data_IF_899808364390
#
_entry.id   IF_899808364390
#
_cell.length_a   1.000
_cell.length_b   1.000
_cell.length_c   1.000
_cell.angle_alpha   90.00
_cell.angle_beta   90.00
_cell.angle_gamma   90.00
#
_symmetry.space_group_name_H-M   'P 1'
#
loop_
_entity.id
_entity.type
_entity.pdbx_description
1 polymer ?
#
# COMPACT_ATOMS: atom_id res chain seq x y z
N UNK A 1 19.06 -12.07 -3.43
CA UNK A 1 18.95 -12.68 -4.53
C UNK A 1 17.33 -13.31 -4.43
N UNK A 2 16.82 -12.35 -5.51
CA UNK A 2 14.75 -13.03 -5.08
C UNK A 2 14.77 -13.70 -6.32
N UNK A 3 13.96 -15.21 -5.87
CA UNK A 3 13.27 -16.18 -6.69
C UNK A 3 12.90 -15.84 -7.67
N UNK A 4 13.64 -15.95 -8.99
CA UNK A 4 13.06 -15.96 -10.30
C UNK A 4 12.34 -17.16 -10.71
N UNK A 5 10.88 -17.25 -10.58
CA UNK A 5 10.12 -18.19 -11.05
C UNK A 5 10.15 -18.67 -12.23
N UNK A 6 10.66 -19.89 -12.82
CA UNK A 6 10.22 -20.41 -14.41
C UNK A 6 9.87 -21.41 -14.30
N UNK A 7 8.44 -21.31 -15.10
CA UNK A 7 7.85 -22.82 -15.11
C UNK A 7 6.58 -22.67 -15.61
N UNK A 8 5.97 -22.54 -17.10
CA UNK A 8 4.74 -23.00 -17.66
C UNK A 8 3.84 -22.02 -17.81
N UNK A 9 3.54 -21.03 -18.74
CA UNK A 9 2.09 -20.50 -19.59
C UNK A 9 1.51 -19.98 -18.95
N UNK A 10 1.29 -19.71 -17.60
CA UNK A 10 0.75 -18.82 -16.92
C UNK A 10 1.43 -17.78 -15.90
N UNK A 11 1.74 -16.65 -16.35
CA UNK A 11 2.36 -15.67 -15.13
C UNK A 11 1.91 -15.88 -14.01
N UNK A 12 2.61 -16.54 -13.26
CA UNK A 12 1.51 -16.12 -11.42
C UNK A 12 2.23 -14.62 -11.24
N UNK A 13 1.18 -14.57 -11.13
CA UNK A 13 1.07 -13.00 -10.30
C UNK A 13 1.01 -12.76 -8.96
N UNK A 14 1.64 -11.74 -8.83
CA UNK A 14 2.32 -11.55 -7.24
C UNK A 14 1.53 -10.42 -6.85
N UNK A 15 0.55 -10.54 -6.11
CA UNK A 15 -0.29 -9.09 -5.30
C UNK A 15 -0.17 -8.91 -4.12
N UNK A 16 0.56 -7.36 -3.49
CA UNK A 16 0.75 -6.86 -2.69
C UNK A 16 -0.47 -6.64 -1.85
N UNK A 17 -0.51 -6.70 -0.63
CA UNK A 17 -1.16 -6.18 0.81
C UNK A 17 -0.73 -5.42 1.42
N UNK A 18 -0.99 -4.24 1.55
CA UNK A 18 -0.40 -3.42 2.53
C UNK A 18 -1.72 -3.13 3.28
N UNK A 19 -1.00 -3.11 4.88
CA UNK A 19 -1.79 -2.96 6.12
C UNK A 19 -2.02 -1.66 6.54
N UNK A 20 -2.69 -0.57 5.98
CA UNK A 20 -2.87 1.14 6.18
C UNK A 20 -4.25 1.15 7.26
N UNK A 21 -4.62 0.15 7.70
CA UNK A 21 -5.84 0.13 8.74
C UNK A 21 -5.83 0.90 10.36
N UNK A 22 -4.27 0.66 10.77
CA UNK A 22 -3.83 1.34 12.17
C UNK A 22 -3.88 2.43 12.87
N UNK A 23 -5.11 2.78 13.66
CA UNK A 23 -5.58 3.89 14.48
C UNK A 23 -4.21 4.97 15.27
N UNK A 24 -3.24 4.89 14.82
CA UNK A 24 -2.15 5.57 15.45
C UNK A 24 -2.25 5.61 16.78
N UNK A 25 -2.29 5.31 17.36
CA UNK A 25 -2.37 5.23 18.78
C UNK A 25 -1.33 6.23 19.17
N UNK A 26 0.25 5.44 19.34
CA UNK A 26 1.74 6.10 19.69
C UNK A 26 2.27 7.21 19.13
N UNK A 27 0.94 7.85 17.98
CA UNK A 27 1.36 9.41 17.76
C UNK A 27 -0.15 9.66 17.70
N UNK A 28 -1.06 9.76 19.04
CA UNK A 28 -1.85 10.17 19.41
C UNK A 28 -3.40 10.16 18.25
N UNK A 29 -3.43 9.26 18.04
CA UNK A 29 -4.48 8.88 16.72
C UNK A 29 -4.32 9.59 15.72
N UNK A 30 -3.56 10.08 15.42
CA UNK A 30 -3.03 10.97 13.64
C UNK A 30 -2.88 9.13 12.56
N UNK A 31 -3.69 9.31 11.67
CA UNK A 31 -3.55 8.44 10.64
C UNK A 31 -1.97 8.18 10.07
N UNK A 32 -1.43 7.06 10.67
CA UNK A 32 -0.06 7.05 10.30
C UNK A 32 0.25 7.02 8.42
N UNK A 33 -0.93 6.53 7.73
CA UNK A 33 -1.09 6.40 6.60
C UNK A 33 -0.62 7.85 5.95
N UNK A 34 -1.06 9.06 6.24
CA UNK A 34 -1.28 10.38 5.75
C UNK A 34 -0.22 10.93 6.24
N UNK A 35 1.13 10.13 7.28
CA UNK A 35 2.10 11.46 7.47
C UNK A 35 3.11 11.48 6.00
N UNK A 36 3.45 12.57 5.87
CA UNK A 36 4.83 12.73 4.91
C UNK A 36 5.88 11.97 5.22
N UNK A 37 5.99 11.42 3.77
CA UNK A 37 7.49 10.49 4.16
C UNK A 37 7.49 10.83 2.54
N UNK A 38 9.06 11.50 2.63
CA UNK A 38 9.56 11.99 1.00
C UNK A 38 8.66 12.37 0.06
N UNK A 39 8.24 13.84 0.46
CA UNK A 39 7.40 14.65 0.03
C UNK A 39 5.80 13.75 0.36
N UNK A 40 5.54 12.59 0.25
CA UNK A 40 4.46 11.72 0.21
C UNK A 40 3.99 11.44 1.24
N UNK A 41 2.37 11.11 1.04
CA UNK A 41 1.75 10.29 2.08
C UNK A 41 2.79 8.82 2.51
N UNK A 42 2.46 8.27 3.32
CA UNK A 42 3.46 7.02 3.82
C UNK A 42 2.84 5.94 3.25
N UNK A 43 1.56 5.40 2.84
CA UNK A 43 0.72 4.84 1.90
C UNK A 43 0.87 4.79 0.77
N UNK A 44 1.02 6.23 0.10
CA UNK A 44 1.36 6.28 -1.33
C UNK A 44 2.85 5.87 -1.44
N UNK A 45 4.15 5.96 -0.96
CA UNK A 45 5.09 5.55 -0.81
C UNK A 45 5.16 3.85 -0.47
N UNK A 46 4.43 3.42 0.27
CA UNK A 46 4.66 2.07 0.81
C UNK A 46 3.56 1.07 -0.70
N UNK A 47 2.89 1.63 -1.29
CA UNK A 47 2.06 1.53 -2.44
C UNK A 47 3.43 1.08 -3.61
N UNK A 48 4.07 2.25 -3.47
CA UNK A 48 4.79 2.57 -4.48
C UNK A 48 6.19 1.84 -4.28
N UNK A 49 6.75 1.36 -3.49
CA UNK A 49 7.42 0.65 -3.03
C UNK A 49 7.04 -0.94 -3.30
N UNK A 50 5.71 -1.41 -3.11
CA UNK A 50 5.22 -2.80 -3.31
C UNK A 50 5.14 -2.92 -5.05
N UNK A 51 4.46 -2.05 -5.51
CA UNK A 51 4.87 -1.78 -7.34
C UNK A 51 6.06 -2.17 -7.60
N UNK A 52 7.16 -1.42 -7.51
CA UNK A 52 8.79 -1.42 -7.57
C UNK A 52 9.04 -2.95 -7.69
N UNK A 53 8.84 -3.48 -6.16
CA UNK A 53 9.42 -4.82 -6.08
C UNK A 53 8.51 -5.92 -6.73
N UNK A 54 7.39 -5.75 -7.67
CA UNK A 54 6.79 -6.21 -8.77
C UNK A 54 5.47 -7.02 -8.67
N UNK A 55 4.82 -6.29 -7.63
CA UNK A 55 3.11 -6.34 -7.22
C UNK A 55 2.55 -5.84 -8.57
N UNK A 56 1.90 -6.48 -9.56
CA UNK A 56 0.96 -6.44 -10.44
C UNK A 56 -0.20 -5.79 -9.73
N UNK A 57 -0.87 -5.84 -8.91
CA UNK A 57 -1.56 -6.06 -7.84
C UNK A 57 -1.47 -5.15 -6.90
N UNK A 58 -2.10 -4.18 -6.11
CA UNK A 58 -1.84 -3.91 -4.77
C UNK A 58 -3.40 -3.56 -4.27
N UNK A 59 -3.46 -4.31 -3.09
CA UNK A 59 -4.72 -3.99 -1.88
C UNK A 59 -3.93 -2.93 -1.21
N UNK A 60 -4.72 -2.18 -0.95
CA UNK A 60 -4.50 -0.96 0.31
C UNK A 60 -5.81 -1.47 1.23
N UNK A 61 -5.62 -1.93 2.59
CA UNK A 61 -6.73 -2.51 3.59
C UNK A 61 -6.65 -0.88 4.53
N UNK A 62 -7.74 -0.20 4.59
CA UNK A 62 -7.86 0.70 5.37
C UNK A 62 -9.05 0.21 6.55
N UNK A 63 -8.69 1.51 7.51
CA UNK A 63 -9.27 1.46 8.74
C UNK A 63 -10.04 2.27 9.95
N UNK A 64 -8.49 2.97 10.52
CA UNK A 64 -9.28 4.14 11.39
C UNK A 64 -8.83 5.55 10.50
N UNK A 65 -9.81 6.52 10.77
CA UNK A 65 -9.77 7.51 9.69
C UNK A 65 -9.76 7.09 7.91
N UNK A 66 -10.34 5.92 7.32
CA UNK A 66 -10.57 5.29 6.23
C UNK A 66 -10.74 6.47 5.44
N UNK A 67 -11.89 7.13 5.24
CA UNK A 67 -12.52 7.99 4.71
C UNK A 67 -11.23 9.32 4.19
N UNK A 68 -10.79 9.78 5.70
CA UNK A 68 -9.44 11.29 5.72
C UNK A 68 -9.01 10.26 4.58
N UNK A 69 -8.08 8.92 4.62
CA UNK A 69 -7.05 8.48 3.96
C UNK A 69 -7.48 8.17 2.10
N UNK A 70 -8.89 7.70 1.91
CA UNK A 70 -9.50 7.92 0.88
C UNK A 70 -9.48 9.05 0.66
N UNK A 71 -9.77 10.21 0.86
CA UNK A 71 -9.93 11.93 0.38
C UNK A 71 -8.38 12.26 -0.01
N UNK A 72 -7.67 12.17 0.49
CA UNK A 72 -6.06 12.75 0.92
C UNK A 72 -5.55 11.78 0.29
N UNK A 73 -5.15 10.74 0.11
CA UNK A 73 -4.10 9.39 -0.33
C UNK A 73 -4.23 9.49 -2.25
N UNK A 74 -3.64 9.58 -2.66
CA UNK A 74 -3.47 9.36 -4.40
C UNK A 74 -3.11 7.69 -4.70
N UNK A 75 -4.38 6.95 -5.07
CA UNK A 75 -3.90 5.41 -5.25
C UNK A 75 -4.21 4.67 -6.43
N UNK A 76 -4.27 5.69 -7.58
CA UNK A 76 -4.84 4.93 -8.54
C UNK A 76 -4.81 3.60 -9.37
N UNK A 77 -3.39 2.91 -8.93
CA UNK A 77 -3.30 1.98 -8.89
C UNK A 77 -3.33 0.58 -8.02
N UNK A 78 -4.42 0.81 -7.21
CA UNK A 78 -4.43 0.16 -6.27
C UNK A 78 -5.84 -0.03 -5.77
N UNK A 79 -6.64 -1.26 -5.32
CA UNK A 79 -7.66 -1.75 -5.14
C UNK A 79 -7.97 -1.09 -3.44
N UNK A 80 -9.17 -0.06 -2.88
CA UNK A 80 -9.18 -0.13 -1.63
C UNK A 80 -9.48 -0.78 -1.26
N UNK A 81 -9.20 -1.70 -0.16
CA UNK A 81 -10.26 -2.47 0.94
C UNK A 81 -10.69 -1.61 1.91
#
# INVERSE_FOLDING_TARGET
MTTHHRGGDTTTEVVGLLLAAGGGRRLGGRPKALLTHRGRPLVEHAAGVLRAGGCTRVHVVLGARAEEVRARARLPDCVLV
#
